data_IF_289533376693
#
_entry.id   IF_289533376693
#
_cell.length_a   1.000
_cell.length_b   1.000
_cell.length_c   1.000
_cell.angle_alpha   90.00
_cell.angle_beta   90.00
_cell.angle_gamma   90.00
#
_symmetry.space_group_name_H-M   'P 1'
#
loop_
_entity.id
_entity.type
_entity.pdbx_description
1 polymer ?
#
# COMPACT_ATOMS: atom_id res chain seq x y z
N UNK A 1 -6.43 1.79 25.26
CA UNK A 1 -7.86 2.85 24.70
C UNK A 1 -6.95 3.54 23.30
N UNK A 2 -7.74 2.99 22.34
CA UNK A 2 -7.52 4.06 20.76
C UNK A 2 -7.74 5.33 20.90
N UNK A 3 -6.82 6.13 19.85
CA UNK A 3 -7.14 7.46 20.05
C UNK A 3 -6.83 7.73 18.39
N UNK A 4 -7.98 8.74 18.27
CA UNK A 4 -8.38 9.18 16.46
C UNK A 4 -8.40 10.70 16.74
N UNK A 5 -7.81 10.80 15.39
CA UNK A 5 -7.21 11.97 15.05
C UNK A 5 -7.96 12.17 13.37
N UNK A 6 -8.31 13.61 13.04
CA UNK A 6 -8.19 14.20 11.81
C UNK A 6 -7.09 14.61 11.53
N UNK A 7 -7.14 14.53 10.06
CA UNK A 7 -5.97 14.77 8.98
C UNK A 7 -6.68 15.48 8.21
N UNK A 8 -5.46 16.62 7.72
CA UNK A 8 -5.77 17.19 5.71
C UNK A 8 -4.60 17.50 5.61
N UNK A 9 -3.80 17.05 4.09
CA UNK A 9 -3.03 17.55 3.84
C UNK A 9 -2.39 18.77 3.36
N UNK A 10 -1.71 19.91 3.76
CA UNK A 10 -1.12 21.01 3.40
C UNK A 10 -1.32 21.15 1.65
N UNK A 11 -0.48 20.58 0.99
CA UNK A 11 -0.79 20.52 -0.03
C UNK A 11 -1.76 19.95 -0.74
N UNK A 12 -2.26 21.71 -1.18
CA UNK A 12 -3.35 20.93 -1.89
C UNK A 12 -3.51 20.21 -3.35
N UNK A 13 -2.33 20.11 -3.83
CA UNK A 13 -2.35 19.32 -5.03
C UNK A 13 -2.74 17.45 -4.67
N UNK A 14 -2.12 17.38 -3.68
CA UNK A 14 -2.50 16.13 -2.53
C UNK A 14 -3.62 15.71 -2.51
N UNK A 15 -4.02 16.24 -1.74
CA UNK A 15 -5.81 16.57 -1.50
C UNK A 15 -6.61 16.38 -2.16
N UNK A 16 -6.37 17.24 -3.93
CA UNK A 16 -7.27 17.21 -4.63
C UNK A 16 -7.40 15.96 -5.29
N UNK A 17 -6.06 15.51 -5.64
CA UNK A 17 -5.88 13.84 -6.18
C UNK A 17 -5.83 12.58 -5.14
N UNK A 18 -6.45 13.34 -3.85
CA UNK A 18 -6.63 11.88 -2.69
C UNK A 18 -8.11 11.60 -2.49
N UNK A 19 -8.51 10.51 -2.21
CA UNK A 19 -10.36 10.34 -1.72
C UNK A 19 -10.33 11.11 -1.07
N UNK A 20 -9.70 11.35 0.09
CA UNK A 20 -9.78 11.83 1.61
C UNK A 20 -8.92 12.95 1.93
N UNK A 21 -8.21 13.27 2.70
CA UNK A 21 -7.41 14.26 3.48
C UNK A 21 -6.02 13.82 3.27
N UNK A 22 -5.41 13.06 2.20
CA UNK A 22 -4.42 12.54 1.65
C UNK A 22 -3.09 12.10 2.65
N UNK A 23 -3.74 11.36 3.47
CA UNK A 23 -2.84 10.15 4.85
C UNK A 23 -2.42 9.61 4.25
N UNK A 24 -2.90 8.55 2.94
CA UNK A 24 -2.21 7.71 2.46
C UNK A 24 -0.83 7.87 1.97
N UNK A 25 -0.85 9.01 1.12
CA UNK A 25 0.34 9.86 0.61
C UNK A 25 1.31 10.18 1.42
N UNK A 26 0.83 10.93 2.43
CA UNK A 26 1.87 11.18 3.53
C UNK A 26 2.91 10.02 4.06
N UNK A 27 1.63 8.80 4.33
CA UNK A 27 2.52 7.71 5.29
C UNK A 27 3.38 6.89 3.97
N UNK A 28 2.69 6.98 3.10
CA UNK A 28 3.40 6.33 1.64
C UNK A 28 4.92 6.78 1.18
N UNK A 29 4.72 8.58 1.41
CA UNK A 29 6.02 8.95 1.30
C UNK A 29 6.84 8.41 2.25
N UNK A 30 7.09 8.69 3.32
CA UNK A 30 8.19 8.12 3.93
C UNK A 30 8.81 6.90 4.03
N UNK A 31 7.98 5.53 3.45
CA UNK A 31 8.17 4.47 3.09
C UNK A 31 8.93 4.19 2.02
N UNK A 32 8.87 5.42 0.95
CA UNK A 32 9.46 5.39 -0.49
C UNK A 32 10.73 5.99 -0.19
N UNK A 33 10.96 7.67 1.03
CA UNK A 33 12.16 8.10 1.16
C UNK A 33 12.87 7.53 1.79
N UNK A 34 12.65 6.44 2.34
CA UNK A 34 13.36 5.53 2.90
C UNK A 34 14.08 4.18 2.40
N UNK A 35 13.41 4.41 1.31
CA UNK A 35 14.07 3.23 0.18
C UNK A 35 12.85 1.81 0.25
N UNK A 36 12.10 2.04 1.11
CA UNK A 36 10.91 1.07 1.17
C UNK A 36 10.20 0.88 -0.10
N UNK A 37 9.11 0.18 -0.30
CA UNK A 37 8.14 -0.52 -1.14
C UNK A 37 6.66 -0.16 -0.77
N UNK A 38 5.98 0.33 -1.70
CA UNK A 38 4.47 0.45 -1.29
C UNK A 38 3.78 -0.28 -2.37
N UNK A 39 2.60 -1.14 -1.98
CA UNK A 39 1.71 -2.01 -2.54
C UNK A 39 0.04 -1.64 -2.43
N UNK A 40 -0.09 -1.29 -3.48
CA UNK A 40 -1.70 -0.68 -3.90
C UNK A 40 -2.35 -1.02 -5.20
N UNK A 41 -3.72 -0.78 -4.78
CA UNK A 41 -4.60 -1.14 -6.37
C UNK A 41 -4.63 -0.01 -7.44
N UNK A 42 -4.57 -0.54 -8.34
CA UNK A 42 -4.36 0.57 -9.77
C UNK A 42 -5.44 -0.12 -10.86
N UNK A 43 -5.81 0.49 -11.33
CA UNK A 43 -6.29 0.09 -12.59
C UNK A 43 -5.85 0.40 -13.80
N UNK A 44 -4.99 -1.24 -14.66
CA UNK A 44 -4.39 -1.55 -15.12
C UNK A 44 -4.83 -0.50 -17.20
N UNK A 45 -4.78 -0.47 -17.96
CA UNK A 45 -4.96 -0.44 -19.30
C UNK A 45 -6.64 -0.96 -19.52
N UNK A 46 -7.11 -2.10 -19.42
CA UNK A 46 -7.46 -3.06 -19.20
C UNK A 46 -9.10 -2.77 -18.59
N UNK A 47 -8.71 -1.67 -18.03
CA UNK A 47 -9.86 -1.25 -16.62
C UNK A 47 -9.57 -2.66 -15.49
N UNK A 48 -8.69 -3.07 -15.41
CA UNK A 48 -9.14 -4.59 -14.29
C UNK A 48 -8.31 -3.92 -13.24
N UNK A 49 -8.69 -3.94 -11.84
CA UNK A 49 -8.27 -3.81 -10.50
C UNK A 49 -7.38 -4.44 -10.79
N UNK A 50 -5.96 -4.06 -10.26
CA UNK A 50 -4.54 -4.91 -10.27
C UNK A 50 -3.98 -4.19 -8.76
N UNK A 51 -3.64 -5.27 -7.90
CA UNK A 51 -2.10 -4.80 -6.73
C UNK A 51 -0.51 -4.49 -7.68
N UNK A 52 -0.55 -3.30 -7.64
CA UNK A 52 1.26 -3.45 -7.96
C UNK A 52 2.36 -2.76 -7.60
N UNK A 53 3.44 -3.04 -7.59
CA UNK A 53 4.85 -2.81 -6.46
C UNK A 53 4.97 -1.41 -7.01
N UNK A 54 5.45 -0.06 -6.07
CA UNK A 54 6.14 0.76 -6.03
C UNK A 54 7.08 1.46 -5.31
N UNK A 55 8.25 1.74 -6.20
CA UNK A 55 9.23 2.43 -5.45
C UNK A 55 9.60 3.53 -5.67
N UNK A 56 8.88 4.08 -6.63
CA UNK A 56 8.68 5.94 -7.07
C UNK A 56 7.25 6.32 -6.40
N UNK A 57 7.17 7.96 -6.47
CA UNK A 57 5.99 8.82 -5.65
C UNK A 57 5.01 8.24 -7.18
N UNK A 58 5.72 8.64 -8.47
CA UNK A 58 4.77 8.58 -9.76
C UNK A 58 4.15 7.07 -10.12
N UNK A 59 4.77 6.46 -9.14
CA UNK A 59 4.33 4.49 -9.72
C UNK A 59 3.35 4.67 -8.44
N UNK A 60 3.76 5.27 -6.84
CA UNK A 60 2.07 4.92 -5.99
C UNK A 60 1.12 6.39 -6.49
N UNK A 61 1.62 7.22 -6.89
CA UNK A 61 0.34 8.36 -7.25
C UNK A 61 -0.87 7.45 -8.06
N UNK A 62 -0.19 6.64 -9.16
CA UNK A 62 -1.32 6.18 -9.72
C UNK A 62 -2.28 4.62 -8.75
N UNK A 63 -1.96 4.64 -7.59
CA UNK A 63 -2.79 4.09 -6.25
C UNK A 63 -4.26 4.77 -5.60
N UNK A 64 -3.38 6.40 -5.50
CA UNK A 64 -4.33 7.38 -4.98
C UNK A 64 -5.71 7.39 -5.43
N UNK A 65 -6.90 7.27 -4.58
CA UNK A 65 -8.28 7.39 -5.34
C UNK A 65 -8.46 5.98 -5.01
N UNK A 66 -10.02 5.53 -4.17
CA UNK A 66 -10.59 4.68 -3.98
C UNK A 66 -11.00 3.75 -5.54
N UNK A 67 -10.88 2.38 -5.52
CA UNK A 67 -11.70 1.75 -6.41
C UNK A 67 -12.43 0.61 -5.99
N UNK A 68 -13.51 0.27 -6.56
CA UNK A 68 -14.61 0.04 -5.87
C UNK A 68 -15.06 -1.72 -6.95
N UNK A 69 -13.33 -2.28 -7.30
CA UNK A 69 -13.61 -3.23 -8.06
C UNK A 69 -12.83 -4.36 -7.24
N UNK A 70 -13.01 -5.55 -7.01
CA UNK A 70 -11.96 -6.42 -6.50
C UNK A 70 -10.38 -6.63 -7.37
N UNK A 71 -9.68 -6.76 -6.61
CA UNK A 71 -8.76 -6.81 -7.23
C UNK A 71 -8.23 -7.93 -7.40
N UNK A 72 -6.79 -7.65 -8.03
CA UNK A 72 -6.01 -9.40 -8.30
C UNK A 72 -4.91 -8.90 -7.59
N UNK A 73 -4.43 -9.46 -6.52
CA UNK A 73 -3.34 -9.42 -5.32
C UNK A 73 -2.13 -10.88 -6.08
N UNK A 74 -2.42 -11.43 -6.81
CA UNK A 74 -1.75 -12.89 -6.65
C UNK A 74 0.07 -12.73 -6.95
N UNK A 75 0.23 -11.77 -7.95
CA UNK A 75 2.12 -11.14 -7.87
C UNK A 75 2.47 -10.29 -6.33
N UNK A 76 1.22 -9.93 -5.63
CA UNK A 76 1.49 -8.55 -4.96
C UNK A 76 2.25 -9.87 -3.74
N UNK A 77 1.76 -10.96 -3.86
CA UNK A 77 1.82 -11.46 -2.42
C UNK A 77 3.10 -12.12 -2.28
N UNK A 78 4.22 -12.60 -3.66
CA UNK A 78 5.23 -13.13 -3.67
C UNK A 78 6.21 -11.79 -3.72
N UNK A 79 5.92 -11.13 -3.94
CA UNK A 79 6.56 -9.81 -4.08
C UNK A 79 6.85 -9.24 -2.43
N UNK A 80 5.76 -9.31 -2.22
CA UNK A 80 5.98 -8.49 -0.77
C UNK A 80 7.08 -9.41 0.70
N UNK A 81 6.81 -10.65 -0.04
CA UNK A 81 7.71 -11.54 0.43
C UNK A 81 9.17 -11.61 0.55
N UNK A 82 9.13 -11.49 -1.17
CA UNK A 82 10.67 -11.27 -1.15
C UNK A 82 11.25 -9.45 -0.79
N UNK A 83 10.32 -8.59 -0.90
CA UNK A 83 10.96 -7.17 -0.30
C UNK A 83 11.10 -7.61 1.12
N UNK A 84 10.74 -8.10 2.12
CA UNK A 84 10.25 -8.17 3.53
C UNK A 84 12.05 -8.89 3.81
N UNK A 85 11.69 -10.21 3.34
CA UNK A 85 13.11 -10.97 2.92
C UNK A 85 14.54 -10.33 3.05
N UNK A 86 14.49 -9.37 1.79
CA UNK A 86 15.37 -8.55 1.65
C UNK A 86 15.45 -7.27 2.21
N UNK A 87 14.60 -7.43 3.72
CA UNK A 87 14.84 -6.17 5.00
C UNK A 87 14.44 -4.70 4.36
N UNK A 88 13.09 -4.80 2.99
CA UNK A 88 12.62 -3.64 2.80
C UNK A 88 11.70 -3.33 3.99
N UNK A 89 11.50 -1.92 4.41
CA UNK A 89 9.60 -1.68 4.42
C UNK A 89 8.80 -1.78 3.32
N UNK A 90 7.79 -2.70 3.70
CA UNK A 90 6.94 -2.55 3.15
C UNK A 90 5.57 -1.99 3.55
N UNK A 91 4.72 -1.40 2.70
CA UNK A 91 3.14 -0.64 2.82
C UNK A 91 2.66 -0.96 1.99
N UNK A 92 1.33 -1.84 2.55
CA UNK A 92 0.45 -2.46 1.85
C UNK A 92 -1.25 -1.88 1.89
N UNK A 93 -1.93 -1.44 0.99
CA UNK A 93 -2.95 -0.78 0.76
C UNK A 93 -3.84 -1.67 0.41
N UNK A 94 -4.55 -2.37 0.97
CA UNK A 94 -5.74 -2.92 0.71
C UNK A 94 -7.04 -3.44 1.44
N UNK A 95 -7.93 -4.28 0.84
CA UNK A 95 -9.08 -4.45 1.99
C UNK A 95 -8.74 -5.42 2.71
N UNK A 96 -9.77 -5.61 4.49
CA UNK A 96 -8.57 -6.59 5.20
C UNK A 96 -9.15 -7.86 4.84
N UNK A 97 -9.76 -8.41 4.07
CA UNK A 97 -9.38 -9.77 3.54
C UNK A 97 -8.07 -10.11 2.63
N UNK A 98 -7.84 -8.92 1.85
CA UNK A 98 -6.54 -9.74 1.58
C UNK A 98 -5.42 -9.04 2.71
N UNK A 99 -5.88 -8.09 3.29
CA UNK A 99 -4.39 -8.12 4.55
C UNK A 99 -4.43 -9.32 5.63
N UNK A 100 -5.66 -10.07 5.91
CA UNK A 100 -5.48 -11.11 6.38
C UNK A 100 -5.07 -11.91 5.49
N UNK A 101 -5.28 -12.68 4.79
CA UNK A 101 -4.91 -13.14 3.54
C UNK A 101 -2.76 -13.19 3.21
N UNK A 102 -2.67 -12.00 3.10
CA UNK A 102 -1.05 -11.80 3.62
C UNK A 102 -0.63 -12.04 4.32
N UNK A 103 -1.01 -11.60 5.76
CA UNK A 103 -0.51 -11.70 7.26
C UNK A 103 -0.27 -13.44 7.35
N UNK A 104 -1.40 -14.40 6.62
CA UNK A 104 -1.42 -15.83 6.75
C UNK A 104 -0.71 -16.27 5.96
N UNK A 105 -0.49 -16.14 4.58
CA UNK A 105 0.94 -16.12 3.94
C UNK A 105 2.09 -16.22 4.51
N UNK A 106 2.62 -15.09 4.95
CA UNK A 106 3.59 -14.47 5.55
C UNK A 106 4.32 -15.48 6.84
N UNK A 107 3.57 -15.63 7.48
CA UNK A 107 3.43 -16.75 8.63
C UNK A 107 3.97 -17.67 8.32
N UNK A 108 2.76 -18.88 7.20
CA UNK A 108 3.43 -20.04 6.87
C UNK A 108 4.83 -20.08 6.30
N UNK A 109 4.82 -19.28 5.49
CA UNK A 109 6.09 -18.78 5.10
C UNK A 109 7.73 -18.25 5.37
N UNK A 110 7.74 -18.14 7.26
CA UNK A 110 8.14 -17.74 8.31
C UNK A 110 9.11 -16.50 8.19
N UNK A 111 8.18 -15.71 7.28
CA UNK A 111 8.99 -14.39 7.21
C UNK A 111 8.78 -13.23 8.07
N UNK A 112 9.72 -12.58 8.59
CA UNK A 112 9.92 -11.47 9.33
C UNK A 112 8.85 -10.35 9.23
N UNK A 113 8.05 -9.62 10.08
CA UNK A 113 6.90 -8.92 9.66
C UNK A 113 7.09 -7.67 10.38
N UNK A 114 8.54 -7.34 10.88
CA UNK A 114 8.77 -6.66 11.75
C UNK A 114 8.81 -4.61 10.58
N UNK A 115 9.02 -5.04 9.49
CA UNK A 115 9.05 -3.58 8.25
C UNK A 115 8.00 -4.03 7.64
N UNK A 116 6.74 -4.80 8.02
CA UNK A 116 5.95 -5.16 6.97
C UNK A 116 4.38 -4.11 7.83
N UNK A 117 3.86 -3.06 7.04
CA UNK A 117 2.80 -1.95 7.37
C UNK A 117 1.75 -1.86 6.37
N UNK A 118 0.74 -1.76 7.22
CA UNK A 118 -0.53 -1.59 6.66
C UNK A 118 -1.56 -0.06 6.61
N UNK A 119 -2.32 -0.05 5.21
CA UNK A 119 -3.08 1.22 5.04
C UNK A 119 -4.17 0.85 5.23
N UNK A 120 -5.50 1.30 5.02
CA UNK A 120 -6.55 0.97 5.25
C UNK A 120 -6.93 2.07 4.32
#
# INVERSE_FOLDING_TARGET
MQTFYKFKHCDINVEKNSSSGGAFTMISDRILESGGVVYGCVLNEKFNAIHIRAERTEQRDKMRGSKYIQSNISEAFQQIAVDLANNRKVLFSGTPCQVNAIINYLKIKKICMDNFFLWK
#
